data_IF_509183032723
#
_entry.id   IF_509183032723
#
_cell.length_a   1.000
_cell.length_b   1.000
_cell.length_c   1.000
_cell.angle_alpha   90.00
_cell.angle_beta   90.00
_cell.angle_gamma   90.00
#
_symmetry.space_group_name_H-M   'P 1'
#
loop_
_entity.id
_entity.type
_entity.pdbx_description
1 polymer ?
#
# COMPACT_ATOMS: atom_id res chain seq x y z
N UNK A 1 -19.64 -11.85 -23.02
CA UNK A 1 -19.47 -11.24 -21.35
C UNK A 1 -18.16 -12.01 -20.92
N UNK A 2 -17.34 -11.28 -20.23
CA UNK A 2 -16.43 -11.65 -19.44
C UNK A 2 -16.68 -12.37 -18.42
N UNK A 3 -17.22 -13.01 -18.24
CA UNK A 3 -17.41 -14.10 -17.00
C UNK A 3 -16.32 -13.46 -15.66
N UNK A 4 -17.07 -12.63 -14.61
CA UNK A 4 -15.91 -12.46 -14.12
C UNK A 4 -15.83 -13.46 -12.98
N UNK A 5 -14.87 -14.74 -12.96
CA UNK A 5 -14.24 -15.07 -11.69
C UNK A 5 -14.32 -15.57 -10.43
N UNK A 6 -14.62 -14.15 -9.63
CA UNK A 6 -14.24 -13.59 -8.70
C UNK A 6 -15.30 -14.51 -7.97
N UNK A 7 -16.84 -14.17 -8.16
CA UNK A 7 -17.96 -14.17 -7.47
C UNK A 7 -17.98 -16.09 -7.10
N UNK A 8 -17.64 -16.66 -8.19
CA UNK A 8 -17.22 -18.45 -8.53
C UNK A 8 -16.39 -18.51 -7.42
N UNK A 9 -14.82 -17.96 -7.31
CA UNK A 9 -13.76 -18.37 -6.78
C UNK A 9 -14.30 -18.18 -5.01
N UNK A 10 -15.27 -16.77 -4.88
CA UNK A 10 -15.41 -16.43 -2.95
C UNK A 10 -16.36 -17.51 -2.47
N UNK A 11 -16.95 -18.02 -3.44
CA UNK A 11 -17.85 -19.16 -3.26
C UNK A 11 -17.29 -20.50 -2.65
N UNK A 12 -16.08 -21.09 -3.83
CA UNK A 12 -15.44 -22.10 -3.90
C UNK A 12 -14.77 -22.64 -2.49
N UNK A 13 -14.23 -21.13 -2.32
CA UNK A 13 -12.87 -21.12 -0.70
C UNK A 13 -13.41 -21.32 0.29
N UNK A 14 -14.22 -20.97 0.63
CA UNK A 14 -14.82 -22.05 2.07
C UNK A 14 -15.61 -23.21 1.73
N UNK A 15 -15.97 -23.45 0.77
CA UNK A 15 -16.11 -24.93 0.62
C UNK A 15 -14.97 -25.86 0.60
N UNK A 16 -13.92 -25.43 -0.06
CA UNK A 16 -13.04 -26.37 -0.02
C UNK A 16 -11.89 -26.21 1.49
N UNK A 17 -12.55 -25.03 1.91
CA UNK A 17 -12.21 -25.14 3.49
C UNK A 17 -13.02 -26.37 4.33
N UNK A 18 -13.99 -26.14 4.23
CA UNK A 18 -15.08 -27.56 5.00
C UNK A 18 -14.31 -28.73 4.35
N UNK A 19 -13.80 -28.83 3.05
CA UNK A 19 -13.78 -30.06 2.33
C UNK A 19 -12.10 -30.29 3.45
N UNK A 20 -10.99 -29.61 3.46
CA UNK A 20 -10.07 -29.85 4.21
C UNK A 20 -9.91 -29.86 5.37
N UNK A 21 -11.02 -29.32 6.25
CA UNK A 21 -11.59 -29.95 7.77
C UNK A 21 -11.70 -30.96 7.42
N UNK A 22 -12.71 -31.56 6.80
CA UNK A 22 -12.99 -33.15 6.74
C UNK A 22 -11.91 -34.15 6.49
N UNK A 23 -11.15 -33.66 5.81
CA UNK A 23 -9.61 -34.54 5.08
C UNK A 23 -9.04 -34.75 6.30
N UNK A 24 -8.29 -33.75 7.00
CA UNK A 24 -7.60 -33.40 8.22
C UNK A 24 -8.07 -33.88 8.75
N UNK A 25 -9.45 -33.77 9.59
CA UNK A 25 -10.17 -34.67 10.76
C UNK A 25 -10.43 -35.74 11.04
N UNK A 26 -10.33 -36.17 9.47
CA UNK A 26 -10.07 -37.88 9.38
C UNK A 26 -8.91 -38.51 9.82
N UNK A 27 -8.05 -37.35 9.38
CA UNK A 27 -6.77 -38.22 9.43
C UNK A 27 -6.28 -37.95 10.67
N UNK A 28 -6.27 -36.91 11.50
CA UNK A 28 -5.85 -36.41 12.88
C UNK A 28 -6.13 -36.53 14.11
N UNK A 29 -7.61 -36.19 13.82
CA UNK A 29 -8.96 -36.05 14.39
C UNK A 29 -9.39 -35.34 14.52
N UNK A 30 -10.40 -34.75 14.94
CA UNK A 30 -11.27 -33.32 15.18
C UNK A 30 -10.48 -32.80 16.02
N UNK A 31 -10.01 -33.02 17.72
CA UNK A 31 -10.04 -31.81 18.68
C UNK A 31 -8.41 -32.18 18.31
N UNK A 32 -7.34 -32.75 17.56
CA UNK A 32 -6.38 -32.29 16.89
C UNK A 32 -6.81 -31.16 16.27
N UNK A 33 -7.52 -31.03 14.80
CA UNK A 33 -7.76 -30.16 14.00
C UNK A 33 -8.34 -29.00 14.74
N UNK A 34 -9.11 -28.99 15.82
CA UNK A 34 -9.41 -27.94 16.55
C UNK A 34 -8.25 -27.25 17.23
N UNK A 35 -7.22 -27.83 17.71
CA UNK A 35 -5.88 -27.37 18.46
C UNK A 35 -4.78 -26.45 17.31
N UNK A 36 -5.40 -27.22 16.26
CA UNK A 36 -4.16 -26.89 14.75
C UNK A 36 -5.26 -25.38 14.86
N UNK A 37 -6.32 -24.92 14.58
CA UNK A 37 -6.66 -23.83 14.26
C UNK A 37 -6.46 -22.77 15.72
N UNK A 38 -6.81 -22.92 16.33
CA UNK A 38 -6.84 -22.33 17.58
C UNK A 38 -5.04 -22.03 17.75
N UNK A 39 -4.58 -22.79 17.47
CA UNK A 39 -2.98 -22.48 17.83
C UNK A 39 -2.68 -21.42 16.03
N UNK A 40 -3.31 -21.60 15.10
CA UNK A 40 -2.85 -21.04 13.94
C UNK A 40 -3.53 -19.53 14.17
N UNK A 41 -4.85 -19.18 15.11
CA UNK A 41 -5.47 -18.09 14.73
C UNK A 41 -4.23 -17.23 16.06
N UNK A 42 -3.78 -18.04 17.12
CA UNK A 42 -3.34 -17.00 18.01
C UNK A 42 -1.74 -17.09 17.90
N UNK A 43 -1.42 -17.64 16.43
CA UNK A 43 -0.12 -17.38 15.92
C UNK A 43 0.12 -16.33 15.20
N UNK A 44 -1.28 -15.91 14.21
CA UNK A 44 -1.90 -15.09 13.46
C UNK A 44 -1.85 -13.94 14.14
N UNK A 45 -2.48 -13.52 15.42
CA UNK A 45 -2.93 -12.52 16.09
C UNK A 45 -1.34 -12.40 16.82
N UNK A 46 -0.34 -12.98 17.53
CA UNK A 46 0.70 -12.59 17.63
C UNK A 46 1.51 -11.99 16.42
N UNK A 47 1.52 -12.44 15.89
CA UNK A 47 2.40 -12.01 14.42
C UNK A 47 1.55 -10.21 14.15
N UNK A 48 0.19 -10.43 14.08
CA UNK A 48 -0.13 -9.50 13.99
C UNK A 48 0.41 -7.86 14.83
N UNK A 49 0.42 -8.64 16.27
CA UNK A 49 0.66 -7.70 17.07
C UNK A 49 2.31 -7.43 16.78
N UNK A 50 3.15 -7.99 16.70
CA UNK A 50 4.34 -7.84 15.97
C UNK A 50 4.61 -6.58 15.23
N UNK A 51 3.84 -7.41 14.22
CA UNK A 51 4.03 -6.50 12.61
C UNK A 51 3.27 -5.68 12.75
N UNK A 52 2.07 -5.20 12.84
CA UNK A 52 1.41 -4.23 12.95
C UNK A 52 1.72 -2.88 13.88
N UNK A 53 2.51 -2.96 14.68
CA UNK A 53 3.17 -2.47 15.36
C UNK A 53 4.18 -1.95 14.78
N UNK A 54 5.39 -2.57 14.88
CA UNK A 54 6.37 -2.54 13.61
C UNK A 54 6.31 -1.61 12.49
N UNK A 55 5.05 -2.11 11.87
CA UNK A 55 4.97 -1.47 10.64
C UNK A 55 4.80 0.01 10.55
N UNK A 56 4.03 0.67 11.33
CA UNK A 56 3.75 2.11 11.78
C UNK A 56 5.54 2.89 12.02
N UNK A 57 6.13 1.96 12.91
CA UNK A 57 7.87 2.82 13.22
C UNK A 57 8.25 2.31 12.23
N UNK A 58 8.42 1.75 11.35
CA UNK A 58 9.07 1.75 9.79
C UNK A 58 8.61 2.45 8.90
N UNK A 59 7.54 3.15 8.57
CA UNK A 59 6.99 4.30 7.89
C UNK A 59 7.29 5.53 8.58
N UNK A 60 7.40 5.86 10.00
CA UNK A 60 7.62 6.79 10.38
C UNK A 60 8.93 7.36 10.60
N UNK A 61 10.41 6.53 10.45
CA UNK A 61 11.55 6.43 9.91
C UNK A 61 12.00 6.87 8.97
N UNK A 62 11.17 5.92 7.96
CA UNK A 62 11.48 5.99 6.66
C UNK A 62 10.84 7.60 6.05
N UNK A 63 9.87 8.26 6.80
CA UNK A 63 9.41 9.40 6.73
C UNK A 63 10.73 10.69 7.19
N UNK A 64 10.95 10.35 8.02
CA UNK A 64 11.86 11.31 9.10
C UNK A 64 13.39 10.90 7.87
N UNK A 65 13.56 9.54 7.59
CA UNK A 65 14.97 9.45 7.01
C UNK A 65 14.66 10.39 5.05
N UNK A 66 13.76 10.78 5.31
CA UNK A 66 13.60 11.43 3.14
C UNK A 66 13.65 10.14 2.50
N UNK A 67 13.70 8.92 2.83
CA UNK A 67 13.56 7.60 2.11
C UNK A 67 12.08 7.30 1.55
N UNK A 68 12.29 6.82 0.02
CA UNK A 68 10.90 6.44 -0.07
C UNK A 68 10.54 5.20 0.61
N UNK A 69 9.23 4.81 0.96
CA UNK A 69 8.92 4.46 2.15
C UNK A 69 8.44 3.02 1.62
N UNK A 70 8.06 2.83 -0.12
CA UNK A 70 6.73 2.07 -0.59
C UNK A 70 7.83 0.60 -0.60
N UNK A 71 8.70 0.18 -0.61
CA UNK A 71 9.07 -1.17 -0.53
C UNK A 71 9.10 -1.76 1.16
N UNK A 72 9.43 -0.74 1.92
CA UNK A 72 8.96 -1.13 3.42
C UNK A 72 7.91 -1.20 3.69
N UNK A 73 6.47 -0.66 3.12
CA UNK A 73 5.37 -0.55 3.19
C UNK A 73 4.63 -1.72 2.79
N UNK A 74 5.50 -2.13 1.62
CA UNK A 74 5.04 -3.12 0.91
C UNK A 74 4.99 -4.54 1.77
N UNK A 75 6.65 -4.68 2.29
CA UNK A 75 6.93 -5.65 2.75
C UNK A 75 6.28 -6.05 4.26
N UNK A 76 6.03 -4.85 4.75
CA UNK A 76 4.93 -4.50 5.67
C UNK A 76 3.49 -4.96 5.99
N UNK A 77 2.99 -4.48 5.08
CA UNK A 77 1.78 -4.86 4.85
C UNK A 77 1.47 -6.12 4.38
N UNK A 78 2.68 -6.69 3.25
CA UNK A 78 2.03 -8.06 3.01
C UNK A 78 2.22 -9.25 4.57
N UNK A 79 3.42 -8.84 5.36
CA UNK A 79 3.36 -9.55 6.52
C UNK A 79 2.05 -9.45 7.42
N UNK A 80 1.26 -7.81 7.77
CA UNK A 80 -0.05 -8.07 8.00
C UNK A 80 -1.44 -8.81 7.25
N UNK A 81 -1.11 -8.83 5.77
CA UNK A 81 -1.76 -9.78 4.91
C UNK A 81 -1.77 -11.18 5.43
N UNK A 82 -0.28 -11.52 5.52
CA UNK A 82 -0.51 -13.15 6.11
C UNK A 82 -1.07 -13.71 7.27
N UNK A 83 -0.79 -12.43 8.48
CA UNK A 83 -1.21 -12.59 10.06
C UNK A 83 -2.99 -12.56 10.03
N UNK A 84 -3.67 -11.74 8.93
CA UNK A 84 -4.94 -11.58 8.77
C UNK A 84 -5.17 -12.96 8.44
N UNK A 85 -4.40 -13.43 7.21
CA UNK A 85 -5.16 -15.22 6.42
C UNK A 85 -5.10 -16.22 7.45
N UNK A 86 -4.09 -15.69 8.54
CA UNK A 86 -3.84 -16.90 9.56
C UNK A 86 -5.12 -17.16 10.26
N UNK A 87 -5.57 -15.77 10.92
CA UNK A 87 -6.33 -15.30 11.99
C UNK A 87 -7.85 -16.01 11.73
N UNK A 88 -8.18 -15.50 10.34
CA UNK A 88 -9.10 -16.17 9.74
C UNK A 88 -8.66 -18.08 9.75
N UNK A 89 -10.03 -18.47 10.53
CA UNK A 89 -9.53 -20.35 10.45
C UNK A 89 -10.05 -20.86 9.24
N UNK A 90 -9.09 -21.46 8.47
CA UNK A 90 -9.38 -22.44 7.16
C UNK A 90 -7.91 -23.09 7.22
N UNK A 91 -7.82 -24.10 6.66
CA UNK A 91 -6.36 -24.87 6.17
C UNK A 91 -5.79 -24.52 4.79
N UNK A 92 -6.46 -23.89 3.64
CA UNK A 92 -6.25 -23.77 2.74
C UNK A 92 -5.70 -22.22 3.02
N UNK A 93 -6.38 -21.70 3.15
CA UNK A 93 -5.72 -19.56 4.27
C UNK A 93 -4.67 -19.83 4.94
N UNK A 94 -4.59 -20.63 6.10
CA UNK A 94 -3.98 -21.03 6.83
C UNK A 94 -2.47 -21.25 6.34
N UNK A 95 -2.49 -22.61 5.57
CA UNK A 95 -1.31 -22.59 4.58
C UNK A 95 -0.75 -21.29 3.75
N UNK A 96 -2.02 -20.71 3.40
CA UNK A 96 -1.34 -19.74 2.22
C UNK A 96 -0.56 -18.57 3.40
N UNK A 97 -1.50 -18.19 3.97
CA UNK A 97 -1.08 -17.41 4.83
C UNK A 97 0.45 -17.87 5.76
N UNK A 98 1.03 -18.50 6.14
CA UNK A 98 2.17 -19.44 6.37
C UNK A 98 3.52 -19.34 5.69
N UNK A 99 2.58 -19.58 4.15
CA UNK A 99 3.43 -19.63 2.99
C UNK A 99 3.76 -18.17 1.99
N UNK A 100 3.26 -17.18 2.27
CA UNK A 100 3.49 -15.70 2.63
C UNK A 100 4.02 -15.24 3.61
N UNK A 101 4.23 -15.62 4.52
CA UNK A 101 5.28 -15.05 5.65
C UNK A 101 7.15 -15.37 5.30
N UNK A 102 6.95 -16.20 4.59
CA UNK A 102 8.06 -16.86 3.68
C UNK A 102 8.87 -15.69 2.76
N UNK A 103 9.99 -15.43 2.90
CA UNK A 103 10.74 -14.33 2.09
C UNK A 103 10.76 -14.37 0.70
N UNK A 104 10.78 -16.00 0.27
CA UNK A 104 10.84 -16.09 -1.13
C UNK A 104 9.18 -16.35 -1.56
N UNK A 105 8.23 -16.35 -1.27
CA UNK A 105 7.18 -16.41 -1.48
C UNK A 105 6.33 -14.98 -2.20
N UNK A 106 6.92 -14.10 -0.66
CA UNK A 106 6.22 -12.72 -0.53
C UNK A 106 7.70 -12.19 -2.13
N UNK A 107 8.72 -12.35 -2.52
CA UNK A 107 9.43 -12.09 -3.67
C UNK A 107 8.84 -12.36 -4.83
N UNK A 108 7.84 -13.37 -4.89
CA UNK A 108 7.56 -14.00 -6.12
C UNK A 108 6.26 -14.06 -6.23
N UNK A 109 5.56 -13.18 -4.97
CA UNK A 109 3.84 -12.70 -5.28
C UNK A 109 3.98 -11.30 -5.94
N UNK A 110 4.74 -10.33 -5.15
CA UNK A 110 5.55 -9.03 -5.92
C UNK A 110 5.71 -9.20 -7.34
N UNK A 111 6.50 -9.99 -7.88
CA UNK A 111 6.96 -10.40 -9.54
C UNK A 111 5.52 -10.69 -9.90
N UNK A 112 4.65 -11.36 -9.71
CA UNK A 112 3.11 -11.37 -10.16
C UNK A 112 2.08 -10.61 -9.98
N UNK A 113 2.08 -9.72 -9.29
CA UNK A 113 0.73 -8.86 -8.85
C UNK A 113 1.39 -7.29 -8.79
N UNK A 114 2.92 -7.13 -8.66
CA UNK A 114 3.27 -5.31 -9.37
C UNK A 114 3.63 -5.78 -10.41
N UNK A 115 3.10 -6.09 -11.65
CA UNK A 115 3.21 -6.26 -13.05
C UNK A 115 1.62 -5.27 -13.08
N UNK A 116 0.80 -5.88 -12.19
CA UNK A 116 -0.85 -4.96 -12.68
C UNK A 116 -1.46 -3.99 -11.42
N UNK A 117 -0.53 -4.10 -10.14
CA UNK A 117 -0.74 -3.01 -9.21
C UNK A 117 0.30 -2.08 -9.59
N UNK A 118 -0.28 -0.89 -10.44
CA UNK A 118 0.57 0.44 -10.42
C UNK A 118 0.17 0.74 -9.09
N UNK A 119 1.42 1.40 -8.22
CA UNK A 119 1.27 1.62 -7.28
C UNK A 119 1.15 3.29 -7.47
N UNK A 120 -0.64 3.22 -6.92
CA UNK A 120 -1.20 4.34 -7.35
C UNK A 120 0.27 5.04 -5.91
N UNK A 121 1.33 5.87 -5.89
CA UNK A 121 2.06 6.56 -5.30
C UNK A 121 2.30 7.83 -5.77
N UNK A 122 0.11 7.89 -5.53
CA UNK A 122 0.01 9.56 -4.94
C UNK A 122 -0.43 9.84 -3.56
N UNK A 123 0.54 9.52 -2.42
CA UNK A 123 -0.12 9.97 -1.41
C UNK A 123 1.09 10.72 -1.01
N UNK A 124 1.17 11.97 -1.23
CA UNK A 124 2.54 13.24 -1.52
C UNK A 124 2.70 13.20 -2.53
N UNK A 125 2.92 14.82 -3.14
CA UNK A 125 3.55 15.67 -3.96
C UNK A 125 4.98 15.42 -3.80
N UNK A 126 5.73 14.72 -4.97
CA UNK A 126 7.22 14.36 -4.83
C UNK A 126 7.46 13.70 -5.88
N UNK A 127 7.39 14.24 -6.81
CA UNK A 127 7.83 13.18 -8.46
C UNK A 127 8.71 13.18 -8.64
N UNK A 128 9.19 11.82 -8.77
CA UNK A 128 10.69 11.05 -9.30
C UNK A 128 10.51 9.94 -10.31
N UNK A 129 10.09 10.30 -11.19
CA UNK A 129 10.41 9.73 -12.45
C UNK A 129 11.85 9.58 -12.73
N UNK A 130 12.97 9.03 -12.35
CA UNK A 130 14.22 8.19 -12.64
C UNK A 130 14.05 8.05 -14.03
N UNK A 131 14.95 8.47 -15.20
CA UNK A 131 14.96 8.41 -17.13
C UNK A 131 15.37 9.93 -17.51
N UNK A 132 16.35 9.40 -17.61
CA UNK A 132 16.81 10.75 -18.50
C UNK A 132 16.54 10.90 -19.37
N UNK A 133 15.84 12.09 -19.69
CA UNK A 133 15.74 13.04 -20.99
C UNK A 133 16.28 14.87 -20.77
N UNK A 134 17.52 15.00 -20.91
CA UNK A 134 17.37 16.74 -20.88
C UNK A 134 16.80 17.07 -21.90
N UNK A 135 15.37 17.98 -21.55
CA UNK A 135 14.86 18.79 -22.21
C UNK A 135 15.15 20.50 -21.92
N UNK A 136 16.39 21.01 -22.51
CA UNK A 136 16.00 22.69 -22.19
C UNK A 136 14.87 22.83 -22.94
N UNK A 137 13.97 23.67 -21.82
CA UNK A 137 12.96 24.68 -22.30
C UNK A 137 12.96 25.86 -21.14
N UNK A 138 13.53 26.48 -21.66
CA UNK A 138 13.37 27.57 -21.58
C UNK A 138 11.74 27.75 -21.80
N UNK A 139 10.97 27.92 -20.62
CA UNK A 139 9.86 29.38 -21.23
C UNK A 139 9.85 30.03 -19.47
N UNK A 140 10.40 30.85 -19.30
CA UNK A 140 9.37 32.24 -18.01
C UNK A 140 8.13 31.79 -17.19
N UNK A 141 8.15 31.28 -16.43
CA UNK A 141 7.57 31.43 -15.56
C UNK A 141 7.99 32.71 -13.86
N UNK A 142 8.26 33.57 -13.40
CA UNK A 142 8.29 34.08 -12.68
C UNK A 142 7.09 34.33 -11.80
N UNK A 143 8.00 33.13 -10.81
CA UNK A 143 7.15 33.23 -9.27
C UNK A 143 7.13 34.28 -8.99
N UNK A 144 6.60 35.47 -8.35
CA UNK A 144 7.24 36.34 -7.35
C UNK A 144 6.59 36.44 -6.24
N UNK A 145 7.35 36.72 -4.86
CA UNK A 145 7.01 36.31 -4.05
C UNK A 145 6.26 37.90 -3.54
N UNK A 146 5.57 37.89 -2.21
CA UNK A 146 5.32 38.96 -1.86
C UNK A 146 6.22 40.09 -1.13
N UNK A 147 7.36 39.52 -0.95
CA UNK A 147 8.75 40.10 -0.45
C UNK A 147 9.49 40.61 -2.21
N UNK A 148 9.06 40.45 -3.37
CA UNK A 148 9.76 41.10 -4.37
C UNK A 148 8.93 42.04 -4.97
N UNK A 149 7.73 42.77 -4.46
CA UNK A 149 7.36 43.21 -4.62
C UNK A 149 7.85 44.52 -3.86
N UNK A 150 8.72 45.77 -4.55
CA UNK A 150 9.03 47.44 -3.86
C UNK A 150 8.63 48.16 -5.32
N UNK A 151 7.55 48.77 -4.16
CA UNK A 151 7.39 50.17 -5.00
C UNK A 151 7.89 51.33 -4.70
N UNK A 152 8.90 51.34 -5.90
CA UNK A 152 10.14 52.48 -5.50
C UNK A 152 9.59 53.86 -6.84
N UNK A 153 9.25 54.83 -6.28
CA UNK A 153 9.13 56.08 -7.18
C UNK A 153 7.46 56.52 -6.97
N UNK A 154 6.69 57.66 -7.22
CA UNK A 154 6.10 58.42 -7.03
C UNK A 154 5.36 57.96 -8.21
N UNK A 155 3.89 57.39 -7.98
CA UNK A 155 2.93 57.05 -9.07
C UNK A 155 3.12 57.51 -10.51
N UNK A 156 2.99 57.22 -11.36
CA UNK A 156 2.71 57.62 -12.67
C UNK A 156 1.71 58.56 -12.82
N UNK A 157 1.67 59.68 -13.00
CA UNK A 157 0.26 60.32 -13.55
C UNK A 157 -0.44 60.31 -14.78
N UNK A 158 0.40 59.55 -15.82
CA UNK A 158 -0.19 59.39 -17.32
C UNK A 158 -0.71 57.94 -17.26
N UNK A 159 -1.06 57.63 -15.94
CA UNK A 159 -1.72 55.80 -16.50
C UNK A 159 -2.60 55.90 -16.83
N UNK A 160 -2.99 54.79 -17.78
CA UNK A 160 -4.51 54.68 -17.91
C UNK A 160 -5.50 53.95 -17.15
N UNK A 161 -5.22 53.29 -16.34
CA UNK A 161 -5.23 52.67 -15.26
C UNK A 161 -6.17 53.26 -14.52
N UNK A 162 -6.07 54.84 -14.35
CA UNK A 162 -5.94 55.29 -13.37
C UNK A 162 -7.42 56.54 -13.37
N UNK A 163 -8.18 56.05 -14.51
CA UNK A 163 -9.04 56.96 -15.24
C UNK A 163 -10.40 56.14 -15.61
N UNK A 164 -10.80 55.04 -14.89
CA UNK A 164 -11.55 54.37 -14.35
C UNK A 164 -12.57 55.34 -13.66
N UNK A 165 -13.78 55.60 -14.17
CA UNK A 165 -14.57 56.00 -12.90
C UNK A 165 -14.93 54.63 -12.11
N UNK A 166 -14.75 55.64 -10.85
CA UNK A 166 -15.28 54.99 -9.24
C UNK A 166 -16.90 55.05 -9.52
N UNK A 167 -17.59 53.91 -10.13
CA UNK A 167 -18.89 53.15 -9.84
C UNK A 167 -19.15 53.05 -8.68
#
# INVERSE_FOLDING_TARGET
>A
MRVSLFPLLFLLLPLAEIAGFVVVGKQVGALATVGLVIASTLAGSILLRYQGLGAMNKVRSAVEAGNDPGLQLANSAMGVLAAILLIIPGFITSIIGLLVLLPPVRALFWRLVGRRVVVAGQFGGGQFTRGGFRREQDDHTIDLDSEDFRRNGKPDENSPWRRLPDE
#
